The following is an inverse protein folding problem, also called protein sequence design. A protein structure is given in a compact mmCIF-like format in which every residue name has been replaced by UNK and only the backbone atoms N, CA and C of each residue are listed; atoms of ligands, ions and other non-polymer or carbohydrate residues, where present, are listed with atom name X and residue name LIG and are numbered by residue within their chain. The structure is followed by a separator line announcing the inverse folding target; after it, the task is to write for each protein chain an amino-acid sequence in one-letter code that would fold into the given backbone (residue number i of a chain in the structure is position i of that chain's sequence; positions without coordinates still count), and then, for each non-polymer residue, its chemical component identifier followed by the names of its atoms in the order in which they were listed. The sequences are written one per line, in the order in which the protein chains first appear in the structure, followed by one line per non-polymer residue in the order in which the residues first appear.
data_IF_842957254897
#
_entry.id   IF_842957254897
#
_cell.length_a   1.000
_cell.length_b   1.000
_cell.length_c   1.000
_cell.angle_alpha   90.00
_cell.angle_beta   90.00
_cell.angle_gamma   90.00
#
_symmetry.space_group_name_H-M   'P 1'
#
loop_
_entity.id
_entity.type
_entity.pdbx_description
1 polymer ?
#
# COMPACT_ATOMS: atom_id res chain seq x y z
N UNK A 1 -7.84 -10.42 -10.50
CA UNK A 1 -6.76 -11.30 -10.96
C UNK A 1 -8.28 -12.64 -10.84
N UNK A 2 -7.86 -13.40 -12.04
CA UNK A 2 -8.53 -14.76 -12.30
C UNK A 2 -8.15 -15.73 -11.21
N UNK A 3 -8.75 -16.02 -10.27
CA UNK A 3 -8.22 -16.88 -9.15
C UNK A 3 -8.28 -18.39 -9.85
N UNK A 4 -8.74 -18.79 -10.86
CA UNK A 4 -8.78 -19.97 -11.81
C UNK A 4 -7.30 -20.07 -12.14
N UNK A 5 -6.93 -18.92 -12.59
CA UNK A 5 -5.18 -19.31 -13.03
C UNK A 5 -4.01 -19.17 -12.00
N UNK A 6 -4.15 -19.30 -10.84
CA UNK A 6 -3.66 -19.22 -9.79
C UNK A 6 -2.77 -21.07 -9.56
N UNK A 7 -1.52 -21.14 -9.65
CA UNK A 7 -0.96 -22.47 -10.40
C UNK A 7 -1.07 -23.16 -8.89
N UNK A 8 -1.74 -22.94 -7.38
CA UNK A 8 -2.17 -23.89 -6.74
C UNK A 8 -4.06 -24.00 -6.94
N UNK A 9 -4.72 -23.39 -7.50
CA UNK A 9 -6.05 -23.92 -8.06
C UNK A 9 -6.18 -24.98 -9.29
N UNK A 10 -4.85 -24.59 -10.14
CA UNK A 10 -4.97 -25.53 -11.12
C UNK A 10 -4.45 -27.22 -10.08
N UNK A 11 -3.68 -26.92 -9.21
CA UNK A 11 -3.38 -28.24 -8.38
C UNK A 11 -4.10 -29.12 -7.60
N UNK A 12 -5.09 -27.97 -7.16
CA UNK A 12 -6.62 -28.91 -6.40
C UNK A 12 -7.93 -28.13 -7.02
N UNK A 13 -8.33 -28.93 -7.91
CA UNK A 13 -9.09 -28.80 -8.75
C UNK A 13 -10.47 -28.50 -7.44
N UNK A 14 -11.65 -27.78 -7.73
CA UNK A 14 -12.94 -27.64 -7.25
C UNK A 14 -13.45 -28.83 -6.64
N UNK A 15 -13.90 -28.87 -6.01
CA UNK A 15 -15.25 -29.84 -5.01
C UNK A 15 -13.87 -31.11 -4.32
N UNK A 16 -12.51 -30.97 -4.04
CA UNK A 16 -11.22 -31.81 -3.21
C UNK A 16 -11.28 -31.53 -2.04
N UNK A 17 -11.51 -29.97 -1.31
CA UNK A 17 -11.38 -29.48 -0.28
C UNK A 17 -12.10 -28.16 -0.19
N UNK A 18 -13.49 -28.38 0.84
CA UNK A 18 -14.58 -27.64 0.84
C UNK A 18 -13.49 -26.23 1.58
N UNK A 19 -12.51 -26.19 2.48
CA UNK A 19 -11.98 -25.25 2.70
C UNK A 19 -11.48 -24.04 1.97
N UNK A 20 -10.29 -25.11 0.72
CA UNK A 20 -10.04 -24.34 0.04
C UNK A 20 -10.95 -23.96 -1.03
N UNK A 21 -11.90 -24.16 -1.31
CA UNK A 21 -12.89 -23.48 -2.02
C UNK A 21 -13.47 -22.71 -1.32
N UNK A 22 -13.69 -22.41 -0.04
CA UNK A 22 -14.65 -21.42 0.46
C UNK A 22 -13.58 -20.36 0.74
N UNK A 23 -12.30 -20.37 0.86
CA UNK A 23 -11.09 -19.65 0.84
C UNK A 23 -11.21 -18.83 -0.50
N UNK A 24 -10.88 -19.79 -1.62
CA UNK A 24 -11.23 -19.46 -3.09
C UNK A 24 -12.03 -18.42 -3.08
N UNK A 25 -13.25 -18.67 -3.22
CA UNK A 25 -14.70 -17.91 -3.22
C UNK A 25 -14.17 -16.69 -2.19
N UNK A 26 -13.92 -16.52 -1.20
CA UNK A 26 -13.48 -15.17 -0.26
C UNK A 26 -12.62 -14.80 -1.08
N UNK A 27 -11.72 -14.72 -1.85
CA UNK A 27 -10.49 -13.97 -2.19
C UNK A 27 -11.11 -13.81 -3.97
N UNK A 28 -12.17 -14.45 -4.52
CA UNK A 28 -12.55 -13.88 -5.57
C UNK A 28 -13.67 -12.95 -5.01
N UNK A 29 -14.32 -12.26 -4.46
CA UNK A 29 -14.84 -11.71 -3.76
C UNK A 29 -14.35 -10.23 -3.25
N UNK A 30 -12.76 -10.40 -3.05
CA UNK A 30 -12.16 -9.36 -2.44
C UNK A 30 -11.74 -8.78 -3.55
N UNK A 31 -11.54 -7.38 -3.46
CA UNK A 31 -11.40 -6.17 -3.53
C UNK A 31 -10.28 -5.23 -3.33
N UNK A 32 -9.23 -4.79 -4.14
CA UNK A 32 -8.54 -4.13 -3.71
C UNK A 32 -8.31 -2.60 -3.99
N UNK A 33 -8.06 -1.95 -3.24
CA UNK A 33 -8.06 -0.47 -3.30
C UNK A 33 -6.81 -0.01 -4.62
N UNK A 34 -6.52 -0.13 -5.27
CA UNK A 34 -5.51 1.11 -6.16
C UNK A 34 -4.67 2.15 -5.35
N UNK A 35 -3.00 2.15 -5.43
CA UNK A 35 -2.47 3.19 -4.87
C UNK A 35 -1.47 3.50 -6.03
N UNK A 36 -1.29 5.21 -6.25
CA UNK A 36 0.29 5.60 -6.52
C UNK A 36 0.96 6.47 -5.41
N UNK A 37 2.21 6.02 -5.42
CA UNK A 37 2.88 6.54 -5.10
C UNK A 37 4.29 7.40 -5.54
N UNK A 38 3.92 8.18 -5.26
CA UNK A 38 5.31 9.38 -5.98
C UNK A 38 6.55 9.03 -5.01
N UNK A 39 7.61 8.93 -4.95
CA UNK A 39 8.76 9.54 -4.29
C UNK A 39 9.76 10.45 -4.86
N UNK A 40 9.91 11.69 -4.10
CA UNK A 40 10.66 12.94 -4.75
C UNK A 40 11.53 12.96 -3.96
N UNK A 41 12.85 12.69 -4.61
CA UNK A 41 14.31 12.94 -4.11
C UNK A 41 14.62 14.40 -3.95
N UNK A 42 15.50 14.80 -2.97
CA UNK A 42 16.12 16.24 -2.77
C UNK A 42 17.38 16.65 -3.31
N UNK A 43 18.06 17.72 -3.89
CA UNK A 43 18.95 17.68 -4.41
C UNK A 43 20.35 17.85 -2.59
N UNK A 44 21.45 17.45 -3.08
CA UNK A 44 22.14 17.72 -1.87
C UNK A 44 22.31 18.75 -1.20
N UNK A 45 22.24 20.00 -1.70
CA UNK A 45 22.01 21.07 -1.39
C UNK A 45 20.65 21.39 -0.10
N UNK A 46 20.01 20.41 0.22
CA UNK A 46 19.13 20.09 1.57
C UNK A 46 19.59 20.41 2.87
N UNK A 47 19.46 21.19 3.50
CA UNK A 47 19.58 21.15 4.94
C UNK A 47 18.77 20.25 5.76
N UNK A 48 18.86 19.05 5.64
CA UNK A 48 18.20 17.84 6.52
C UNK A 48 18.07 18.33 7.98
N UNK A 49 18.75 19.47 8.57
CA UNK A 49 18.85 19.93 9.91
C UNK A 49 17.29 20.53 9.83
N UNK A 50 17.46 21.56 9.14
CA UNK A 50 16.23 21.94 8.53
C UNK A 50 14.80 21.58 8.67
N UNK A 51 14.77 20.88 7.91
CA UNK A 51 13.81 19.33 8.26
C UNK A 51 13.39 18.30 9.40
N UNK A 52 14.10 18.18 9.99
CA UNK A 52 14.63 17.16 11.29
C UNK A 52 14.47 17.82 12.45
N UNK A 53 14.34 19.14 12.31
CA UNK A 53 13.82 20.41 13.89
C UNK A 53 12.36 19.84 13.89
N UNK A 54 11.57 19.77 13.01
CA UNK A 54 10.44 19.33 12.98
C UNK A 54 10.26 18.16 13.63
N UNK A 55 9.05 18.19 14.37
CA UNK A 55 8.28 17.09 14.99
C UNK A 55 8.07 15.73 14.74
N UNK A 56 7.52 16.22 13.53
CA UNK A 56 6.14 15.53 12.71
C UNK A 56 6.83 14.85 11.26
N UNK A 57 6.96 13.69 11.10
CA UNK A 57 7.56 13.14 9.63
C UNK A 57 6.36 12.85 9.02
N UNK A 58 5.39 12.42 9.61
CA UNK A 58 4.17 11.74 8.54
C UNK A 58 2.80 12.77 9.15
N UNK A 59 2.46 12.95 7.64
CA UNK A 59 1.11 13.60 7.42
C UNK A 59 0.01 13.12 6.75
N UNK A 60 -1.29 12.84 8.10
CA UNK A 60 -2.23 12.50 6.80
C UNK A 60 -3.04 13.78 6.66
N UNK A 61 -3.46 14.04 5.19
CA UNK A 61 -4.35 14.82 5.30
C UNK A 61 -6.28 14.66 5.66
N UNK A 62 -6.37 15.99 5.79
CA UNK A 62 -8.02 15.99 6.27
C UNK A 62 -8.83 15.65 4.94
N UNK A 63 -9.40 15.11 5.01
CA UNK A 63 -10.55 14.66 3.22
C UNK A 63 -10.63 15.95 2.20
N UNK A 64 -10.94 17.18 2.83
CA UNK A 64 -11.04 18.36 2.01
C UNK A 64 -9.56 18.62 1.52
N UNK A 65 -8.43 18.39 1.87
CA UNK A 65 -7.28 18.56 1.95
C UNK A 65 -6.76 17.98 0.94
N UNK A 66 -6.90 16.12 1.31
CA UNK A 66 -7.17 14.89 0.04
C UNK A 66 -7.70 14.91 -1.31
N UNK A 67 -8.94 16.00 -0.71
CA UNK A 67 -9.50 16.26 -2.42
C UNK A 67 -9.35 17.00 -3.22
N UNK A 68 -8.32 18.16 -2.53
CA UNK A 68 -7.85 19.57 -3.37
C UNK A 68 -7.08 18.58 -4.04
N UNK A 69 -5.51 17.92 -3.03
CA UNK A 69 -4.14 17.99 -3.11
C UNK A 69 -4.31 16.51 -3.87
N UNK A 70 -4.76 15.53 -3.84
CA UNK A 70 -5.57 14.15 -4.44
C UNK A 70 -4.29 13.40 -3.45
N UNK A 71 -3.90 13.84 -2.38
CA UNK A 71 -2.74 12.86 -1.41
C UNK A 71 -3.37 12.67 -0.29
N UNK A 72 -3.55 11.34 0.13
CA UNK A 72 -3.64 10.76 1.35
C UNK A 72 -2.89 11.13 2.78
N UNK A 73 -1.08 11.08 2.25
CA UNK A 73 -0.41 10.80 2.96
C UNK A 73 1.05 11.42 2.93
N UNK A 74 1.35 11.99 3.38
CA UNK A 74 3.02 12.31 2.76
C UNK A 74 4.04 11.90 4.33
N UNK A 75 4.86 11.37 3.85
CA UNK A 75 6.22 10.83 4.78
C UNK A 75 7.48 11.53 4.17
N UNK A 76 8.13 11.92 5.29
CA UNK A 76 9.23 12.68 5.07
C UNK A 76 10.64 11.55 5.82
N UNK A 77 11.65 10.79 4.98
CA UNK A 77 12.40 9.73 5.32
C UNK A 77 13.63 10.46 5.17
N UNK A 78 14.21 10.10 5.43
CA UNK A 78 16.55 10.62 6.23
C UNK A 78 17.01 9.35 4.89
N UNK A 79 17.70 9.15 4.27
CA UNK A 79 18.42 8.46 3.56
C UNK A 79 19.91 8.23 4.05
N UNK A 80 20.30 7.42 3.54
CA UNK A 80 21.93 6.63 4.07
C UNK A 80 22.58 8.34 3.50
N UNK A 81 22.24 8.95 2.86
CA UNK A 81 23.50 9.69 2.19
C UNK A 81 23.02 11.70 2.76
N UNK A 82 22.16 11.01 4.14
CA UNK A 82 21.80 12.76 4.05
C UNK A 82 20.92 13.23 3.35
N UNK A 83 20.36 12.78 2.58
CA UNK A 83 19.28 13.42 1.49
C UNK A 83 17.47 12.97 2.33
N UNK A 84 17.14 13.96 1.99
CA UNK A 84 15.30 14.06 2.51
C UNK A 84 14.80 13.05 1.29
N UNK A 85 14.03 12.29 1.26
CA UNK A 85 13.50 10.93 0.73
C UNK A 85 11.88 12.10 1.01
N UNK A 86 10.90 12.34 0.17
CA UNK A 86 9.75 12.21 0.33
C UNK A 86 8.83 11.38 -0.37
N UNK A 87 7.61 11.13 0.64
CA UNK A 87 7.09 9.57 -0.20
C UNK A 87 5.80 10.15 -0.23
N UNK A 88 4.78 10.42 -1.13
CA UNK A 88 3.63 10.76 -1.44
C UNK A 88 2.54 9.79 -2.00
N UNK A 89 1.56 9.37 -0.58
CA UNK A 89 0.99 8.63 -1.35
C UNK A 89 -0.86 9.21 -1.47
N UNK A 90 -1.41 8.17 -2.91
CA UNK A 90 -2.64 8.90 -3.19
C UNK A 90 -3.25 7.85 -3.37
N UNK A 91 -4.53 7.41 -2.58
CA UNK A 91 -5.83 6.27 -3.13
C UNK A 91 -7.20 7.62 -4.05
N UNK A 92 -6.93 8.94 -4.26
CA UNK A 92 -7.67 8.91 -4.68
C UNK A 92 -7.83 8.56 -6.32
N UNK A 93 -9.05 8.25 -6.75
CA UNK A 93 -9.61 7.30 -8.04
C UNK A 93 -9.52 7.92 -9.27
N UNK A 94 -9.95 8.31 -9.35
CA UNK A 94 -10.02 9.47 -10.63
C UNK A 94 -8.57 10.13 -10.83
N UNK A 95 -7.59 10.64 -9.93
CA UNK A 95 -6.40 10.58 -10.02
C UNK A 95 -5.26 9.28 -10.50
N UNK A 96 -5.58 8.18 -9.96
CA UNK A 96 -4.65 6.81 -10.35
C UNK A 96 -5.58 6.43 -11.63
N UNK A 97 -7.04 6.41 -11.71
CA UNK A 97 -7.28 5.99 -13.55
C UNK A 97 -6.82 7.28 -14.38
N UNK A 98 -6.32 8.52 -14.20
CA UNK A 98 -5.90 8.99 -15.04
C UNK A 98 -4.46 8.63 -15.80
N UNK A 99 -3.59 8.35 -14.28
CA UNK A 99 -2.44 7.84 -14.64
C UNK A 99 -2.88 6.25 -15.40
N UNK A 100 -3.75 5.39 -15.55
CA UNK A 100 -4.05 4.17 -16.15
C UNK A 100 -4.19 4.17 -17.52
N UNK A 101 -4.82 5.71 -17.61
CA UNK A 101 -5.69 6.16 -18.94
C UNK A 101 -4.93 6.58 -19.89
N UNK A 102 -3.54 6.63 -19.68
CA UNK A 102 -2.38 7.01 -20.19
C UNK A 102 -2.12 8.33 -20.66
N UNK A 103 -2.20 9.49 -19.44
CA UNK A 103 -1.74 10.67 -19.30
C UNK A 103 0.03 10.16 -18.62
N UNK A 104 0.52 10.77 -19.39
CA UNK A 104 2.10 10.50 -19.68
C UNK A 104 2.47 11.29 -17.69
N UNK A 105 3.71 10.16 -17.44
CA UNK A 105 4.72 10.02 -16.38
C UNK A 105 4.33 11.66 -16.15
N UNK A 106 5.18 12.39 -17.02
CA UNK A 106 5.81 14.11 -16.93
C UNK A 106 4.57 14.98 -16.45
N UNK A 107 3.00 14.59 -16.81
CA UNK A 107 2.01 15.09 -16.63
C UNK A 107 1.97 15.06 -14.58
N UNK A 108 1.63 13.64 -14.69
CA UNK A 108 1.45 13.86 -13.18
C UNK A 108 2.65 14.06 -12.05
N UNK A 109 3.71 13.63 -12.49
CA UNK A 109 5.32 14.40 -11.76
C UNK A 109 4.93 16.34 -11.77
N UNK A 110 4.69 17.01 -12.95
CA UNK A 110 4.25 18.51 -12.64
C UNK A 110 3.32 18.32 -11.87
N UNK A 111 2.09 17.80 -11.56
CA UNK A 111 0.72 18.00 -10.80
C UNK A 111 1.24 17.86 -9.61
N UNK A 112 1.62 16.77 -8.96
CA UNK A 112 1.95 16.04 -7.55
C UNK A 112 3.46 17.10 -7.25
N UNK A 113 4.11 17.50 -8.15
CA UNK A 113 4.57 18.78 -7.80
C UNK A 113 4.16 20.05 -7.35
N UNK A 114 3.43 20.86 -8.26
CA UNK A 114 2.52 21.89 -7.77
C UNK A 114 1.37 21.37 -6.80
N UNK A 115 1.08 20.70 -6.71
CA UNK A 115 0.45 20.61 -5.46
C UNK A 115 1.22 20.13 -4.17
N UNK A 116 2.22 19.74 -3.83
CA UNK A 116 2.91 20.04 -2.90
C UNK A 116 3.79 20.99 -2.70
N UNK A 117 4.02 21.49 -3.51
CA UNK A 117 4.65 23.04 -3.27
C UNK A 117 3.60 24.34 -2.90
N UNK A 118 2.09 23.97 -3.58
CA UNK A 118 1.12 24.66 -2.96
C UNK A 118 0.77 24.47 -1.12
N UNK A 119 0.67 23.13 -1.18
CA UNK A 119 0.34 23.01 0.33
C UNK A 119 1.23 22.98 1.66
N UNK A 120 2.52 23.08 0.51
CA UNK A 120 3.72 23.36 1.79
C UNK A 120 4.23 25.03 1.26
N UNK A 121 3.14 25.82 0.64
CA UNK A 121 3.74 27.29 0.45
C UNK A 121 4.32 28.08 1.71
N UNK A 122 4.01 28.16 3.08
CA UNK A 122 4.64 28.94 3.82
C UNK A 122 5.56 28.17 4.86
N UNK A 123 5.69 26.68 4.19
CA UNK A 123 7.32 26.79 5.00
C UNK A 123 8.33 26.84 3.81
N UNK A 124 9.46 27.54 3.99
CA UNK A 124 10.46 28.38 3.02
C UNK A 124 11.16 26.94 3.22
N UNK A 125 11.30 26.21 3.83
CA UNK A 125 12.37 24.90 3.59
C UNK A 125 11.98 23.87 2.44
N UNK A 126 10.39 23.59 2.39
CA UNK A 126 9.94 22.85 1.20
C UNK A 126 10.14 23.91 0.07
N UNK A 127 9.84 25.00 0.18
CA UNK A 127 9.59 25.89 -1.07
C UNK A 127 10.64 26.44 -2.09
N UNK A 128 11.72 25.91 -1.27
CA UNK A 128 13.40 25.34 -1.77
C UNK A 128 13.88 23.87 -2.82
N UNK A 129 12.85 23.31 -2.30
CA UNK A 129 12.72 22.13 -3.50
C UNK A 129 12.24 22.38 -4.69
N UNK A 130 13.29 22.38 -5.63
CA UNK A 130 13.67 22.18 -7.10
C UNK A 130 13.41 20.58 -7.25
N UNK A 131 13.00 20.66 -8.44
CA UNK A 131 11.92 19.29 -9.13
C UNK A 131 13.20 19.18 -10.39
N UNK A 132 13.67 19.31 -10.16
CA UNK A 132 14.89 18.96 -11.43
C UNK A 132 15.37 17.71 -11.44
N UNK A 133 15.14 16.66 -10.45
CA UNK A 133 15.87 15.29 -10.74
C UNK A 133 15.48 14.19 -10.35
N UNK A 134 14.01 14.11 -10.15
CA UNK A 134 13.27 12.63 -10.38
C UNK A 134 12.50 12.59 -9.39
N UNK A 135 11.14 12.92 -9.93
CA UNK A 135 10.20 12.12 -9.07
C UNK A 135 9.72 10.61 -9.20
N UNK A 136 9.86 9.52 -8.53
CA UNK A 136 9.70 8.04 -9.23
C UNK A 136 8.44 7.91 -8.71
N UNK A 137 7.42 7.26 -10.09
CA UNK A 137 5.82 7.03 -9.59
C UNK A 137 6.19 5.27 -9.41
N UNK A 138 5.46 4.98 -8.51
CA UNK A 138 5.29 3.20 -7.84
C UNK A 138 3.92 3.15 -8.21
N UNK A 139 2.87 2.38 -8.90
CA UNK A 139 1.64 2.26 -9.32
C UNK A 139 1.59 0.73 -8.07
N UNK A 140 0.68 0.82 -7.58
CA UNK A 140 0.46 -0.06 -6.49
C UNK A 140 -1.12 -0.93 -6.79
N UNK A 141 -1.72 -1.89 -7.77
CA UNK A 141 -2.59 -1.96 -8.77
C UNK A 141 -3.69 -2.60 -7.56
N UNK A 142 -2.99 -3.72 -6.72
CA UNK A 142 -3.38 -4.26 -5.31
C UNK A 142 -3.08 -4.11 -4.26
N UNK A 143 -3.13 -2.61 -3.90
CA UNK A 143 -2.12 -2.18 -2.55
C UNK A 143 -2.87 -2.50 -0.97
N UNK A 144 -4.32 -2.55 -1.19
CA UNK A 144 -4.64 -3.12 0.47
C UNK A 144 -6.19 -4.09 -0.08
N UNK A 145 -6.67 -4.73 0.75
CA UNK A 145 -7.35 -5.49 0.58
C UNK A 145 -8.74 -4.23 0.78
N UNK A 146 -10.21 -4.77 0.31
CA UNK A 146 -11.04 -3.90 0.56
C UNK A 146 -12.21 -4.94 0.39
N UNK A 147 -13.44 -4.77 1.06
CA UNK A 147 -14.43 -5.57 1.58
C UNK A 147 -14.49 -6.32 2.43
N UNK A 148 -15.00 -7.68 2.30
CA UNK A 148 -15.08 -8.65 3.11
C UNK A 148 -13.68 -9.43 3.66
N UNK A 149 -13.33 -9.39 4.48
CA UNK A 149 -12.05 -10.48 5.25
C UNK A 149 -12.46 -11.62 5.02
N UNK A 150 -11.27 -12.39 4.43
CA UNK A 150 -11.52 -14.25 4.90
C UNK A 150 -11.33 -14.72 5.98
N UNK A 151 -12.26 -15.46 6.33
CA UNK A 151 -12.60 -15.87 7.74
C UNK A 151 -11.37 -16.77 8.39
N UNK A 152 -11.05 -16.73 9.36
CA UNK A 152 -9.34 -17.30 10.13
C UNK A 152 -9.90 -19.27 9.80
N UNK A 153 -10.84 -19.52 10.11
CA UNK A 153 -11.34 -20.74 9.78
C UNK A 153 -10.87 -21.55 8.92
N UNK A 154 -10.71 -20.62 7.75
CA UNK A 154 -10.57 -20.76 6.38
C UNK A 154 -8.63 -20.68 5.94
N UNK A 155 -8.09 -20.74 7.20
CA UNK A 155 -6.35 -20.38 6.98
C UNK A 155 -5.57 -21.76 6.84
N UNK A 156 -6.31 -22.91 7.41
CA UNK A 156 -5.71 -23.98 6.90
C UNK A 156 -6.54 -25.39 6.63
N UNK A 157 -5.90 -26.31 5.40
CA UNK A 157 -6.63 -27.18 4.69
C UNK A 157 -5.40 -28.67 5.23
N UNK A 158 -6.45 -29.64 6.13
CA UNK A 158 -5.88 -30.58 6.78
C UNK A 158 -5.49 -31.48 5.61
N UNK A 159 -6.25 -31.62 4.84
CA UNK A 159 -6.35 -32.57 3.39
C UNK A 159 -4.72 -32.65 2.77
N UNK A 160 -4.70 -31.14 2.75
CA UNK A 160 -3.73 -31.14 1.79
C UNK A 160 -2.29 -30.53 2.84
N UNK A 161 -2.30 -30.04 3.87
CA UNK A 161 -1.07 -29.76 4.68
C UNK A 161 -0.66 -28.28 4.60
N UNK A 162 -1.77 -27.54 3.71
CA UNK A 162 -1.64 -26.29 3.22
C UNK A 162 -1.69 -25.14 4.51
N UNK A 163 -1.57 -24.45 4.85
CA UNK A 163 -1.73 -22.93 5.44
C UNK A 163 -1.59 -21.71 4.50
N UNK A 164 -2.36 -20.73 4.74
CA UNK A 164 -2.75 -19.40 4.35
C UNK A 164 -2.69 -18.46 5.38
N UNK A 165 -1.51 -17.47 5.17
CA UNK A 165 -1.67 -16.11 5.82
C UNK A 165 -1.37 -14.75 4.70
N UNK A 166 -1.75 -14.02 5.53
CA UNK A 166 -1.98 -12.33 4.75
C UNK A 166 -2.81 -11.42 5.52
N UNK A 167 -2.74 -10.10 4.52
CA UNK A 167 -3.34 -8.98 5.23
C UNK A 167 -5.20 -8.72 4.78
N UNK A 168 -4.81 -9.99 3.92
CA UNK A 168 -6.62 -10.21 3.45
C UNK A 168 -7.51 -11.39 4.24
N UNK A 169 -6.93 -11.55 5.45
CA UNK A 169 -7.66 -12.25 6.69
C UNK A 169 -8.22 -11.19 7.79
N UNK A 170 -9.47 -12.06 8.55
CA UNK A 170 -10.37 -11.19 9.52
C UNK A 170 -9.19 -11.01 10.76
N UNK A 171 -9.47 -9.99 11.27
CA UNK A 171 -8.90 -10.09 12.43
C UNK A 171 -8.28 -8.27 12.75
N UNK A 172 -7.78 -8.03 13.24
CA UNK A 172 -6.94 -6.56 13.79
C UNK A 172 -5.46 -6.43 13.01
N UNK A 173 -5.83 -4.88 12.25
CA UNK A 173 -4.66 -4.97 11.08
C UNK A 173 -5.40 -5.69 10.03
N UNK A 174 -6.18 -6.05 9.65
CA UNK A 174 -7.03 -5.98 8.33
C UNK A 174 -6.50 -5.28 6.96
N UNK A 175 -5.64 -5.75 5.87
CA UNK A 175 -5.22 -4.67 4.93
C UNK A 175 -4.04 -3.63 5.55
N UNK A 176 -3.26 -4.27 6.78
CA UNK A 176 -2.14 -3.80 6.83
C UNK A 176 -1.14 -4.46 7.30
N UNK A 177 0.15 -4.71 7.22
CA UNK A 177 1.03 -5.54 7.74
C UNK A 177 0.68 -6.13 9.00
N UNK A 178 0.51 -5.39 9.89
CA UNK A 178 0.14 -5.97 11.37
C UNK A 178 -0.88 -6.82 11.26
N UNK A 179 -2.10 -6.94 10.53
CA UNK A 179 -2.59 -8.18 9.83
C UNK A 179 -2.18 -9.24 9.35
N UNK A 180 -1.39 -9.07 8.03
CA UNK A 180 -0.51 -10.10 7.99
C UNK A 180 0.66 -11.26 9.04
N UNK A 181 1.26 -10.18 9.68
CA UNK A 181 2.11 -10.88 11.03
C UNK A 181 1.08 -11.15 11.65
N UNK A 182 -0.22 -11.19 12.47
CA UNK A 182 -0.94 -11.49 13.11
C UNK A 182 -1.61 -13.12 12.77
N UNK A 183 -2.41 -12.62 11.49
CA UNK A 183 -2.94 -14.05 10.64
C UNK A 183 -1.52 -15.30 10.45
N UNK A 184 -0.51 -14.95 10.22
CA UNK A 184 0.67 -15.69 10.25
C UNK A 184 1.01 -16.37 11.91
N UNK A 185 1.00 -15.57 12.63
CA UNK A 185 1.16 -15.94 14.03
C UNK A 185 -0.59 -16.91 14.77
N UNK A 186 -0.89 -16.84 14.41
CA UNK A 186 -2.36 -17.64 14.50
C UNK A 186 -2.26 -18.66 13.67
N UNK A 187 -1.86 -18.65 12.55
CA UNK A 187 -1.42 -19.96 11.54
C UNK A 187 -0.22 -20.89 12.39
N UNK A 188 0.68 -20.43 12.40
CA UNK A 188 1.71 -21.00 13.20
C UNK A 188 0.94 -21.88 14.05
N UNK A 189 0.07 -21.13 15.42
CA UNK A 189 -0.55 -22.27 16.55
C UNK A 189 -1.27 -23.22 16.17
N UNK A 190 -2.33 -22.83 15.35
CA UNK A 190 -3.08 -23.73 14.72
C UNK A 190 -2.18 -25.13 14.51
N UNK A 191 -1.26 -24.62 13.67
CA UNK A 191 -0.17 -25.74 13.22
C UNK A 191 0.06 -26.51 14.33
N UNK A 192 0.75 -26.00 15.15
CA UNK A 192 1.20 -26.30 16.54
C UNK A 192 0.01 -27.26 17.30
N UNK A 193 -1.22 -26.58 17.24
CA UNK A 193 -2.28 -27.49 18.17
C UNK A 193 -2.53 -28.86 17.67
N UNK A 194 -1.78 -29.01 16.12
CA UNK A 194 -2.65 -30.20 15.47
C UNK A 194 -1.15 -31.21 15.47
N UNK A 195 -0.09 -30.85 15.84
CA UNK A 195 1.08 -31.62 15.51
C UNK A 195 1.44 -32.37 17.15
N UNK A 196 0.34 -31.82 18.06
CA UNK A 196 -0.05 -32.43 19.49
C UNK A 196 -0.85 -33.30 19.94
#
# INVERSE_FOLDING_TARGET
MNINQIPLRKAIPKNKDKNIDMLFNCLDKQTFIPRLTFIIYTNENYSYKDFYSQKYRYFYLKRSLENKYKFERIIFQLQDNNKLGIVVHTKNIDFINSYIDGKGEEFFKKAVFANFNELFIKNTAVNQLTCNEGISIMKWRASQPSGCAVPLSLQFSRKYRIGFCGDWFEGEGFGRIEGSILSALMLVKKISDLIK
#
